data_IF_554718724981
#
_entry.id   IF_554718724981
#
_cell.length_a   1.000
_cell.length_b   1.000
_cell.length_c   1.000
_cell.angle_alpha   90.00
_cell.angle_beta   90.00
_cell.angle_gamma   90.00
#
_symmetry.space_group_name_H-M   'P 1'
#
loop_
_entity.id
_entity.type
_entity.pdbx_description
1 polymer ?
#
# COMPACT_ATOMS: atom_id res chain seq x y z
N UNK A 1 57.52 1.10 7.68
CA UNK A 1 56.72 2.12 6.77
C UNK A 1 56.59 2.15 5.52
N UNK A 2 55.29 1.37 5.11
CA UNK A 2 55.40 1.64 3.73
C UNK A 2 53.71 1.68 2.97
N UNK A 3 53.12 2.84 2.70
CA UNK A 3 52.28 3.05 2.00
C UNK A 3 52.54 3.37 0.74
N UNK A 4 51.93 2.84 -0.60
CA UNK A 4 51.82 3.38 -1.69
C UNK A 4 50.48 2.55 -1.81
N UNK A 5 49.63 3.68 -2.32
CA UNK A 5 48.39 3.54 -3.18
C UNK A 5 48.64 3.81 -4.62
N UNK A 6 47.73 2.98 -5.32
CA UNK A 6 46.86 3.25 -6.64
C UNK A 6 46.55 1.76 -7.31
N UNK A 7 45.10 1.82 -8.02
CA UNK A 7 44.09 2.28 -8.52
C UNK A 7 44.72 1.72 -10.18
N UNK A 8 43.71 0.87 -10.47
CA UNK A 8 42.95 0.56 -11.57
C UNK A 8 42.09 -0.85 -12.12
N UNK A 9 41.01 -1.57 -11.64
CA UNK A 9 40.58 -1.40 -13.22
C UNK A 9 39.11 -1.89 -12.52
N UNK A 10 38.14 -1.71 -13.73
CA UNK A 10 36.61 -1.32 -13.39
C UNK A 10 35.50 -2.86 -13.61
N UNK A 11 34.87 -2.59 -12.83
CA UNK A 11 33.58 -3.45 -13.24
C UNK A 11 32.62 -3.09 -13.23
N UNK A 12 31.88 -2.49 -14.59
CA UNK A 12 30.40 -1.78 -14.52
C UNK A 12 29.14 -2.42 -14.02
N UNK A 13 28.00 -2.53 -13.41
CA UNK A 13 27.03 -2.38 -13.36
C UNK A 13 27.00 -2.76 -11.59
N UNK A 14 26.25 -2.00 -11.05
CA UNK A 14 24.79 -1.58 -11.10
C UNK A 14 24.43 -0.28 -10.56
N UNK A 15 24.73 0.53 -10.97
CA UNK A 15 23.39 2.03 -10.73
C UNK A 15 22.12 1.22 -10.78
N UNK A 16 21.81 0.66 -9.47
CA UNK A 16 20.90 0.16 -9.09
C UNK A 16 20.05 1.74 -9.16
N UNK A 17 18.86 2.10 -10.04
CA UNK A 17 18.31 2.99 -9.73
C UNK A 17 17.48 3.31 -8.52
N UNK A 18 18.34 4.00 -7.56
CA UNK A 18 17.48 4.31 -6.80
C UNK A 18 16.24 4.91 -6.25
N UNK A 19 15.57 4.12 -7.16
CA UNK A 19 13.75 4.82 -6.99
C UNK A 19 13.20 6.02 -5.57
N UNK A 20 13.27 6.83 -5.83
CA UNK A 20 12.92 7.79 -4.75
C UNK A 20 11.47 6.96 -4.03
N UNK A 21 11.91 6.69 -2.82
CA UNK A 21 11.19 5.93 -1.59
C UNK A 21 11.00 7.06 -0.93
N UNK A 22 10.02 7.12 -0.23
CA UNK A 22 9.55 7.71 0.84
C UNK A 22 10.26 7.70 2.35
N UNK A 23 10.71 8.44 3.32
CA UNK A 23 11.01 8.03 4.38
C UNK A 23 10.02 7.71 5.11
N UNK A 24 11.47 6.24 6.23
CA UNK A 24 10.29 5.47 7.00
C UNK A 24 9.32 6.49 7.82
N UNK A 25 9.95 7.68 8.06
CA UNK A 25 9.01 8.57 9.24
C UNK A 25 7.83 9.00 8.41
N UNK A 26 7.72 9.21 7.33
CA UNK A 26 6.49 9.41 6.32
C UNK A 26 5.53 8.44 6.33
N UNK A 27 5.84 7.10 6.35
CA UNK A 27 5.04 5.97 6.89
C UNK A 27 4.61 5.86 7.93
N UNK A 28 5.58 6.08 8.82
CA UNK A 28 5.06 5.74 10.44
C UNK A 28 4.42 7.06 10.68
N UNK A 29 4.45 8.44 10.01
CA UNK A 29 3.34 9.65 10.15
C UNK A 29 1.66 9.00 9.83
N UNK A 30 1.74 8.44 8.01
CA UNK A 30 0.23 8.20 7.96
C UNK A 30 -0.13 6.93 8.91
N UNK A 31 0.61 5.86 8.97
CA UNK A 31 0.17 4.93 10.04
C UNK A 31 -0.42 5.38 11.49
N UNK A 32 0.28 6.40 11.86
CA UNK A 32 -0.07 6.94 13.30
C UNK A 32 -1.50 7.71 13.58
N UNK A 33 -1.42 8.63 11.87
CA UNK A 33 -2.67 9.25 11.92
C UNK A 33 -3.78 8.50 10.99
N UNK A 34 -3.66 7.32 11.07
CA UNK A 34 -4.82 6.33 10.51
C UNK A 34 -5.28 5.68 11.56
N UNK A 35 -4.44 5.25 12.93
CA UNK A 35 -4.86 4.83 14.07
C UNK A 35 -5.78 5.86 14.45
N UNK A 36 -4.89 7.12 14.90
CA UNK A 36 -5.54 7.90 15.18
C UNK A 36 -7.13 7.97 15.02
N UNK A 37 -7.44 8.28 13.35
CA UNK A 37 -9.05 8.24 12.91
C UNK A 37 -9.67 7.06 13.15
N UNK A 38 -8.95 5.95 13.28
CA UNK A 38 -9.68 4.77 13.66
C UNK A 38 -9.84 4.78 14.93
N UNK A 39 -9.49 5.84 16.09
CA UNK A 39 -9.82 5.35 17.37
C UNK A 39 -11.09 6.12 17.46
N UNK A 40 -11.33 7.05 16.72
CA UNK A 40 -12.48 8.20 17.12
C UNK A 40 -13.37 7.04 16.78
N UNK A 41 -14.63 8.18 17.31
CA UNK A 41 -16.09 7.28 16.94
C UNK A 41 -16.85 7.34 15.64
N UNK A 42 -17.35 6.78 15.03
CA UNK A 42 -17.75 7.32 14.03
C UNK A 42 -18.87 8.45 13.73
N UNK A 43 -18.31 9.48 12.68
CA UNK A 43 -19.11 10.69 12.97
C UNK A 43 -18.03 11.88 12.23
N UNK A 44 -18.35 12.67 12.43
CA UNK A 44 -17.68 14.07 11.47
C UNK A 44 -16.55 14.14 11.79
N UNK A 45 -15.89 14.28 12.80
CA UNK A 45 -14.40 14.16 12.97
C UNK A 45 -13.50 13.06 12.49
N UNK A 46 -14.20 11.66 12.32
CA UNK A 46 -12.94 10.68 11.97
C UNK A 46 -13.31 10.80 10.40
N UNK A 47 -14.37 11.18 9.72
CA UNK A 47 -14.86 11.45 8.33
C UNK A 47 -13.65 12.84 7.71
N UNK A 48 -13.26 13.69 8.56
CA UNK A 48 -12.42 14.92 8.34
C UNK A 48 -11.11 14.21 8.27
N UNK A 49 -10.62 13.57 9.58
CA UNK A 49 -9.55 13.07 9.26
C UNK A 49 -8.95 12.33 8.27
N UNK A 50 -9.67 11.13 7.72
CA UNK A 50 -9.87 10.09 6.93
C UNK A 50 -9.77 11.42 5.70
N UNK A 51 -10.63 11.90 5.29
CA UNK A 51 -10.32 13.22 4.23
C UNK A 51 -9.08 13.48 4.23
N UNK A 52 -8.46 14.42 5.32
CA UNK A 52 -7.06 14.78 4.94
C UNK A 52 -6.06 13.92 4.76
N UNK A 53 -6.12 12.93 5.72
CA UNK A 53 -5.23 11.49 5.34
C UNK A 53 -5.25 10.91 3.77
N UNK A 54 -6.42 11.27 3.48
CA UNK A 54 -7.03 10.36 1.92
C UNK A 54 -5.81 11.29 0.82
N UNK A 55 -6.19 13.18 1.24
CA UNK A 55 -5.09 13.76 0.12
C UNK A 55 -3.96 13.31 0.62
N UNK A 56 -3.55 13.77 1.50
CA UNK A 56 -2.21 13.83 2.03
C UNK A 56 -1.30 12.48 1.22
N UNK A 57 -2.34 11.37 1.54
CA UNK A 57 -1.78 9.83 0.76
C UNK A 57 -1.84 9.40 -0.34
N UNK A 58 -2.80 10.56 -1.00
CA UNK A 58 -2.59 10.70 -2.65
C UNK A 58 -1.73 11.54 -3.41
N UNK A 59 -1.03 12.50 -2.50
CA UNK A 59 -0.27 13.30 -3.01
C UNK A 59 1.04 12.68 -3.14
N UNK A 60 1.39 12.05 -1.89
CA UNK A 60 2.56 11.01 -1.54
C UNK A 60 2.46 10.27 -2.83
N UNK A 61 1.46 9.32 -3.00
CA UNK A 61 1.27 8.46 -3.94
C UNK A 61 1.78 9.35 -4.94
N UNK A 62 1.59 10.41 -5.48
CA UNK A 62 2.17 10.89 -6.94
C UNK A 62 3.41 11.27 -6.72
N UNK A 63 4.13 12.11 -5.33
CA UNK A 63 5.34 12.02 -5.75
C UNK A 63 6.20 10.98 -5.22
N UNK A 64 5.96 9.29 -5.14
CA UNK A 64 6.63 8.20 -5.15
C UNK A 64 5.69 7.28 -5.61
N UNK A 65 5.50 6.71 -7.08
CA UNK A 65 4.76 6.36 -7.39
C UNK A 65 5.48 4.85 -8.01
N UNK A 66 6.62 4.78 -7.49
CA UNK A 66 7.17 3.50 -7.65
C UNK A 66 7.50 2.81 -6.17
N UNK A 67 7.27 3.75 -5.14
CA UNK A 67 7.37 3.20 -3.48
C UNK A 67 6.05 2.19 -3.02
N UNK A 68 5.96 0.93 -3.07
CA UNK A 68 5.41 0.22 -3.02
C UNK A 68 4.50 0.41 -1.56
N UNK A 69 5.55 0.97 -0.56
CA UNK A 69 4.76 0.92 0.67
C UNK A 69 4.11 2.22 1.16
N UNK A 70 4.36 3.01 0.52
CA UNK A 70 3.34 4.13 -0.24
C UNK A 70 2.33 4.16 -0.78
N UNK A 71 2.21 3.25 -1.49
CA UNK A 71 1.03 2.98 -2.64
C UNK A 71 0.31 2.10 -1.75
N UNK A 72 0.65 0.71 -1.64
CA UNK A 72 -0.08 0.36 0.04
C UNK A 72 -1.07 1.05 0.85
N UNK A 73 -0.28 1.80 1.69
CA UNK A 73 -0.78 2.91 2.69
C UNK A 73 -2.02 3.47 1.95
N UNK A 74 -1.77 4.44 0.74
CA UNK A 74 -2.60 5.00 0.46
C UNK A 74 -4.27 4.30 0.06
N UNK A 75 -4.06 3.04 -0.80
CA UNK A 75 -5.52 2.21 -0.56
C UNK A 75 -5.86 1.87 0.81
N UNK A 76 -5.11 1.59 1.48
CA UNK A 76 -6.02 1.54 3.21
C UNK A 76 -6.64 2.59 3.49
N UNK A 77 -6.02 3.74 3.10
CA UNK A 77 -6.54 4.64 3.48
C UNK A 77 -7.48 4.99 3.22
N UNK A 78 -7.72 5.07 1.39
CA UNK A 78 -8.57 5.11 0.79
C UNK A 78 -9.68 4.57 0.47
N UNK A 79 -9.45 3.05 0.97
CA UNK A 79 -10.85 2.47 1.48
C UNK A 79 -11.62 2.54 3.27
N UNK A 80 -10.86 3.31 3.61
CA UNK A 80 -11.34 3.57 4.65
C UNK A 80 -11.86 4.76 4.64
N UNK A 81 -11.86 5.97 3.87
CA UNK A 81 -12.14 7.13 3.79
C UNK A 81 -13.54 6.79 2.52
N UNK A 82 -13.71 5.60 1.90
CA UNK A 82 -15.12 5.54 0.96
C UNK A 82 -15.97 4.62 1.80
N UNK A 83 -15.43 3.86 2.99
CA UNK A 83 -16.26 3.80 3.96
C UNK A 83 -17.18 4.71 4.76
N UNK A 84 -16.75 5.63 5.06
CA UNK A 84 -17.07 7.10 5.78
C UNK A 84 -18.02 7.77 4.74
N UNK A 85 -17.57 7.49 3.11
CA UNK A 85 -18.46 8.80 2.47
C UNK A 85 -19.99 7.83 2.21
N UNK A 86 -19.76 6.53 1.78
CA UNK A 86 -21.16 5.78 1.02
C UNK A 86 -21.33 6.32 -0.74
N UNK A 87 -22.27 5.94 -0.86
CA UNK A 87 -22.44 6.31 -1.63
C UNK A 87 -21.40 6.03 -3.45
N UNK A 88 -21.90 6.47 -4.11
CA UNK A 88 -21.11 7.08 -5.93
C UNK A 88 -19.55 7.48 -5.44
N UNK A 89 -19.50 8.38 -4.41
CA UNK A 89 -18.11 8.43 -4.22
C UNK A 89 -17.31 7.91 -3.24
N UNK A 90 -17.76 6.86 -2.42
CA UNK A 90 -16.89 5.73 -2.21
C UNK A 90 -16.93 4.94 -3.56
N UNK A 91 -17.62 4.76 -4.35
CA UNK A 91 -16.85 3.61 -5.65
C UNK A 91 -15.85 4.23 -6.13
N UNK A 92 -15.40 5.58 -6.63
CA UNK A 92 -14.71 6.33 -7.11
C UNK A 92 -13.27 6.43 -6.24
N UNK A 93 -13.95 6.46 -5.04
CA UNK A 93 -11.94 6.14 -3.84
C UNK A 93 -11.46 4.65 -3.93
N UNK A 94 -12.61 3.82 -4.06
CA UNK A 94 -12.47 2.30 -3.51
C UNK A 94 -11.71 1.80 -5.16
N UNK A 95 -11.96 2.62 -6.42
CA UNK A 95 -11.18 2.12 -8.04
C UNK A 95 -9.85 2.79 -7.53
N UNK A 96 -9.64 3.97 -7.07
CA UNK A 96 -8.13 4.55 -7.06
C UNK A 96 -7.38 3.48 -5.98
N UNK A 97 -8.35 3.21 -5.09
CA UNK A 97 -7.20 2.15 -3.76
C UNK A 97 -6.88 1.05 -4.90
N UNK A 98 -7.99 0.48 -5.49
CA UNK A 98 -7.45 -0.97 -6.12
C UNK A 98 -6.58 -0.59 -7.38
N UNK A 99 -6.21 0.35 -7.88
CA UNK A 99 -5.04 0.72 -8.50
C UNK A 99 -4.31 1.11 -8.03
N UNK A 100 -4.11 1.77 -6.86
CA UNK A 100 -2.72 1.34 -5.87
C UNK A 100 -2.23 0.47 -5.50
N UNK A 101 -3.34 -0.60 -5.15
CA UNK A 101 -3.03 -2.03 -4.78
C UNK A 101 -2.37 -2.58 -5.81
N UNK A 102 -2.78 -2.45 -7.07
CA UNK A 102 -2.38 -3.43 -7.84
C UNK A 102 -1.09 -3.14 -8.39
N UNK A 103 -0.56 -1.50 -8.28
CA UNK A 103 0.61 -0.79 -8.31
C UNK A 103 1.54 -1.67 -7.32
N UNK A 104 0.86 -1.66 -6.28
CA UNK A 104 1.80 -2.10 -4.89
C UNK A 104 1.98 -3.37 -5.13
N UNK A 105 1.37 -4.25 -5.49
CA UNK A 105 1.51 -5.52 -6.02
C UNK A 105 2.37 -5.36 -7.53
N UNK A 106 2.48 -5.19 -8.39
CA UNK A 106 3.70 -5.03 -9.48
C UNK A 106 4.56 -4.80 -8.73
N UNK A 107 4.90 -3.82 -7.83
CA UNK A 107 5.91 -3.37 -7.08
C UNK A 107 6.91 -4.46 -6.41
N UNK A 108 6.16 -4.98 -5.30
CA UNK A 108 6.38 -5.92 -4.19
C UNK A 108 5.07 -7.05 -4.00
N UNK A 109 5.46 -8.10 -5.57
CA UNK A 109 4.67 -8.77 -5.76
C UNK A 109 4.74 -9.96 -4.64
N UNK A 110 6.07 -10.13 -3.45
CA UNK A 110 6.25 -10.94 -2.30
C UNK A 110 5.48 -9.86 -1.35
N UNK A 111 4.91 -9.08 -1.23
CA UNK A 111 4.30 -8.66 0.08
C UNK A 111 2.75 -8.79 -0.05
N UNK A 112 2.79 -9.86 0.84
CA UNK A 112 1.41 -10.06 1.06
C UNK A 112 0.34 -9.67 1.68
N UNK A 113 0.77 -8.16 2.38
CA UNK A 113 -0.27 -7.29 2.58
C UNK A 113 -0.81 -6.72 1.72
N UNK A 114 -0.20 -6.24 0.20
CA UNK A 114 -0.99 -5.79 -1.14
C UNK A 114 -2.17 -6.42 -1.49
N UNK A 115 -1.88 -7.99 -1.48
CA UNK A 115 -2.62 -9.23 -2.01
C UNK A 115 -3.95 -9.06 -0.92
N UNK A 116 -3.75 -9.23 0.53
CA UNK A 116 -4.89 -9.54 1.31
C UNK A 116 -5.84 -8.26 1.12
N UNK A 117 -5.24 -6.62 1.32
CA UNK A 117 -6.14 -5.22 1.35
C UNK A 117 -6.87 -5.44 -0.02
N UNK A 118 -6.19 -5.85 -1.17
CA UNK A 118 -6.87 -5.86 -2.51
C UNK A 118 -8.49 -6.93 -2.13
N UNK A 119 -7.83 -8.16 -1.89
CA UNK A 119 -9.05 -8.82 -1.65
C UNK A 119 -10.41 -8.26 -0.73
N UNK A 120 -9.66 -8.27 0.13
CA UNK A 120 -10.89 -7.22 1.18
C UNK A 120 -11.78 -6.16 0.54
N UNK A 121 -11.09 -5.65 -0.35
CA UNK A 121 -12.08 -4.68 -1.02
C UNK A 121 -12.36 -5.49 -2.39
N UNK A 122 -12.04 -6.16 -2.75
CA UNK A 122 -12.85 -7.45 -4.03
C UNK A 122 -14.37 -8.30 -2.99
N UNK A 123 -14.05 -8.23 -1.65
CA UNK A 123 -15.23 -8.72 -0.93
C UNK A 123 -16.34 -7.59 -0.85
N UNK A 124 -16.03 -6.30 -0.15
CA UNK A 124 -16.49 -5.23 -0.01
C UNK A 124 -17.24 -4.51 -0.71
N UNK A 125 -16.80 -4.45 -2.19
CA UNK A 125 -16.84 -3.64 -3.27
C UNK A 125 -17.91 -4.32 -3.61
N UNK A 126 -19.35 -3.62 -4.49
CA UNK A 126 -20.68 -3.83 -5.04
C UNK A 126 -20.52 -5.12 -6.11
N UNK A 127 -21.37 -6.15 -6.74
CA UNK A 127 -20.65 -6.37 -7.90
C UNK A 127 -20.99 -5.58 -9.10
N UNK A 128 -20.44 -6.14 -10.01
CA UNK A 128 -21.21 -5.78 -11.74
C UNK A 128 -22.51 -5.31 -11.97
N UNK A 129 -23.35 -4.27 -12.69
CA UNK A 129 -22.46 -3.24 -13.28
C UNK A 129 -21.71 -2.39 -12.42
N UNK A 130 -22.26 -2.05 -11.40
CA UNK A 130 -21.64 -0.74 -10.36
C UNK A 130 -20.33 -0.95 -9.98
N UNK A 131 -19.99 -1.78 -9.64
CA UNK A 131 -18.78 -1.91 -9.12
C UNK A 131 -18.27 -3.12 -9.47
N UNK A 132 -16.51 -3.81 -8.48
CA UNK A 132 -15.77 -4.59 -8.96
C UNK A 132 -15.73 -5.93 -8.32
N UNK A 133 -16.88 -5.46 -7.53
CA UNK A 133 -16.59 -6.91 -6.59
C UNK A 133 -16.89 -8.25 -7.08
N UNK A 134 -15.85 -9.08 -6.21
CA UNK A 134 -16.13 -10.50 -6.88
C UNK A 134 -15.61 -11.47 -5.72
N UNK A 135 -16.16 -12.10 -5.54
CA UNK A 135 -16.46 -12.98 -4.31
C UNK A 135 -14.59 -14.09 -4.56
N UNK A 136 -14.81 -14.97 -6.00
CA UNK A 136 -13.91 -15.46 -6.66
C UNK A 136 -12.81 -14.76 -6.46
N UNK A 137 -12.00 -13.76 -7.21
CA UNK A 137 -11.22 -12.88 -7.27
C UNK A 137 -10.83 -12.86 -5.62
N UNK A 138 -11.96 -12.16 -4.84
CA UNK A 138 -11.80 -11.75 -3.33
C UNK A 138 -11.36 -13.30 -2.53
N UNK A 139 -11.19 -14.31 -2.44
CA UNK A 139 -10.97 -15.60 -2.16
C UNK A 139 -9.62 -16.28 -2.36
N UNK A 140 -9.52 -15.81 -3.85
CA UNK A 140 -7.86 -16.11 -4.54
C UNK A 140 -7.05 -15.03 -3.99
N UNK A 141 -7.37 -13.62 -3.96
CA UNK A 141 -6.02 -12.44 -3.32
C UNK A 141 -5.87 -13.22 -1.87
N UNK A 142 -6.79 -13.17 -1.16
CA UNK A 142 -6.76 -13.26 0.23
C UNK A 142 -5.95 -14.57 0.58
N UNK A 143 -6.14 -15.33 -0.08
CA UNK A 143 -5.72 -17.41 -0.28
C UNK A 143 -4.10 -16.77 -0.45
N UNK A 144 -3.38 -16.35 -1.40
CA UNK A 144 -2.28 -15.29 -1.77
C UNK A 144 -2.20 -14.93 -0.93
N UNK A 145 -2.20 -13.68 -0.96
CA UNK A 145 -1.59 -13.18 0.40
C UNK A 145 -1.42 -13.62 1.61
N UNK A 146 -2.23 -14.69 2.55
CA UNK A 146 -1.85 -15.40 3.14
C UNK A 146 -0.59 -16.00 3.02
N UNK A 147 -0.72 -17.08 1.82
CA UNK A 147 0.52 -18.07 1.57
C UNK A 147 1.62 -17.01 1.55
N UNK A 148 1.74 -15.70 1.17
CA UNK A 148 2.99 -14.94 0.70
C UNK A 148 3.56 -14.27 2.76
N UNK A 149 2.58 -14.04 3.47
CA UNK A 149 2.65 -13.75 4.62
C UNK A 149 3.25 -14.77 5.42
N UNK A 150 2.69 -16.26 5.31
CA UNK A 150 3.10 -16.96 6.19
C UNK A 150 4.52 -17.49 5.46
N UNK A 151 4.52 -17.79 4.41
CA UNK A 151 6.29 -17.84 3.94
C UNK A 151 7.17 -16.97 4.76
N UNK A 152 7.15 -15.20 4.32
CA UNK A 152 7.73 -14.60 4.98
C UNK A 152 8.06 -15.11 6.56
N UNK A 153 7.21 -14.84 7.17
CA UNK A 153 7.31 -15.71 8.34
C UNK A 153 8.09 -16.46 8.91
N UNK A 154 8.00 -17.32 8.15
CA UNK A 154 9.01 -19.18 8.24
C UNK A 154 10.48 -18.46 7.83
N UNK A 155 10.56 -17.92 6.97
CA UNK A 155 11.63 -17.17 6.19
C UNK A 155 12.52 -16.75 7.60
N UNK A 156 11.83 -16.15 8.54
CA UNK A 156 12.56 -15.48 10.05
C UNK A 156 12.80 -15.73 10.93
N UNK A 157 11.82 -16.66 10.98
CA UNK A 157 12.53 -18.21 12.00
C UNK A 157 13.65 -18.67 11.91
N UNK A 158 13.39 -18.81 10.54
CA UNK A 158 14.99 -19.79 10.15
C UNK A 158 16.09 -19.18 9.86
N UNK A 159 16.27 -17.47 9.90
CA UNK A 159 17.39 -16.77 10.15
C UNK A 159 18.08 -16.93 11.68
#
# INVERSE_FOLDING_TARGET
>A
MRRVFNVIDASAASRTARTKTATNQCIETIQSSWAQALRCDFGRTRDAMLCHLAETTQELAHQYPNDAKVLLWNGIVLTGYAKSLGGLCALQFQAHAKASFERAISLAPNDGAAYLYLGLLYDHAPAAPYGFGDESIAKSLLEQGLKLTMNSTEQLRRA
#
